data_IF_933348722793
#
_entry.id   IF_933348722793
#
_cell.length_a   1.000
_cell.length_b   1.000
_cell.length_c   1.000
_cell.angle_alpha   90.00
_cell.angle_beta   90.00
_cell.angle_gamma   90.00
#
_symmetry.space_group_name_H-M   'P 1'
#
loop_
_entity.id
_entity.type
_entity.pdbx_description
1 polymer ?
#
# COMPACT_ATOMS: atom_id res chain seq x y z
N UNK A 1 -4.55 14.08 22.54
CA UNK A 1 -5.97 14.24 22.99
C UNK A 1 -6.51 13.91 21.69
N UNK A 2 -7.19 13.19 22.11
CA UNK A 2 -8.02 12.04 20.39
C UNK A 2 -8.77 13.09 20.38
N UNK A 3 -9.78 14.47 20.64
CA UNK A 3 -10.35 15.54 20.12
C UNK A 3 -11.65 14.61 20.03
N UNK A 4 -12.45 14.18 20.98
CA UNK A 4 -13.66 13.54 20.77
C UNK A 4 -14.99 15.12 21.02
N UNK A 5 -15.18 14.82 20.18
CA UNK A 5 -16.79 15.88 20.69
C UNK A 5 -17.70 15.23 20.04
N UNK A 6 -18.86 15.42 20.61
CA UNK A 6 -20.47 15.05 19.95
C UNK A 6 -21.06 16.19 19.98
N UNK A 7 -22.13 15.87 19.18
CA UNK A 7 -22.79 16.80 18.29
C UNK A 7 -24.17 17.07 19.42
N UNK A 8 -24.44 17.79 20.67
CA UNK A 8 -25.57 16.94 21.31
C UNK A 8 -26.54 17.19 20.49
N UNK A 9 -27.23 18.06 19.60
CA UNK A 9 -28.13 18.53 18.55
C UNK A 9 -28.90 17.48 17.96
N UNK A 10 -27.84 16.80 17.35
CA UNK A 10 -27.92 15.44 16.28
C UNK A 10 -28.21 13.98 16.93
N UNK A 11 -27.23 13.70 18.25
CA UNK A 11 -26.86 12.26 19.09
C UNK A 11 -28.23 12.10 19.26
N UNK A 12 -28.57 10.66 19.03
CA UNK A 12 -29.84 9.59 19.02
C UNK A 12 -29.94 8.97 20.37
N UNK A 13 -28.39 9.13 21.00
CA UNK A 13 -28.82 8.15 22.14
C UNK A 13 -28.51 6.53 21.76
N UNK A 14 -28.09 5.86 20.45
CA UNK A 14 -28.51 4.79 20.35
C UNK A 14 -27.52 3.81 20.71
N UNK A 15 -26.40 4.39 20.88
CA UNK A 15 -25.28 3.21 22.05
C UNK A 15 -24.29 2.65 20.59
N UNK A 16 -25.13 2.72 19.53
CA UNK A 16 -23.27 2.34 18.53
C UNK A 16 -22.19 2.43 18.93
N UNK A 17 -21.86 3.55 18.84
CA UNK A 17 -20.81 4.50 19.09
C UNK A 17 -19.81 3.72 20.34
N UNK A 18 -20.39 3.10 20.97
CA UNK A 18 -20.04 1.78 22.34
C UNK A 18 -19.73 0.85 22.11
N UNK A 19 -20.69 0.28 21.37
CA UNK A 19 -20.84 -1.10 21.48
C UNK A 19 -19.61 -1.65 20.25
N UNK A 20 -19.37 -0.41 19.37
CA UNK A 20 -18.35 -1.04 18.07
C UNK A 20 -16.95 -0.45 18.36
N UNK A 21 -16.80 0.27 19.74
CA UNK A 21 -15.43 0.27 19.69
C UNK A 21 -15.14 -0.55 20.59
N UNK A 22 -13.56 -1.07 19.78
CA UNK A 22 -12.76 -2.40 19.94
C UNK A 22 -12.39 -2.60 21.22
N UNK A 23 -11.93 -1.51 22.02
CA UNK A 23 -11.18 -1.09 23.41
C UNK A 23 -12.14 -0.65 24.47
N UNK A 24 -13.31 -0.65 24.39
CA UNK A 24 -14.45 -0.44 25.20
C UNK A 24 -14.42 0.96 25.84
N UNK A 25 -13.78 1.99 25.19
CA UNK A 25 -13.63 3.52 26.02
C UNK A 25 -14.68 4.25 26.31
N UNK A 26 -15.58 4.31 25.39
CA UNK A 26 -17.04 5.05 25.09
C UNK A 26 -18.15 5.01 26.24
N UNK A 27 -18.37 5.92 26.54
CA UNK A 27 -19.28 5.98 28.07
C UNK A 27 -20.42 6.50 27.54
N UNK A 28 -21.43 6.07 27.73
CA UNK A 28 -23.07 7.07 27.41
C UNK A 28 -23.56 7.70 28.47
N UNK A 29 -23.09 7.83 29.76
CA UNK A 29 -23.37 8.60 30.92
C UNK A 29 -22.95 9.92 30.95
N UNK A 30 -23.34 11.17 31.31
CA UNK A 30 -24.98 11.08 30.66
C UNK A 30 -25.33 10.88 28.83
N UNK A 31 -24.33 11.28 28.12
CA UNK A 31 -23.56 11.22 27.02
C UNK A 31 -22.91 10.01 26.08
N UNK A 32 -22.92 10.12 24.77
CA UNK A 32 -21.05 9.61 24.57
C UNK A 32 -20.23 10.28 24.95
N UNK A 33 -19.10 10.02 25.53
CA UNK A 33 -17.61 10.71 25.74
C UNK A 33 -16.76 9.68 25.86
N UNK A 34 -15.47 10.26 26.05
CA UNK A 34 -14.46 9.31 26.45
C UNK A 34 -14.01 9.96 27.62
N UNK A 35 -13.69 9.63 28.84
CA UNK A 35 -12.86 10.21 29.90
C UNK A 35 -11.35 10.00 29.24
N UNK A 36 -10.93 11.36 29.81
CA UNK A 36 -9.78 11.93 29.64
C UNK A 36 -8.63 10.37 29.94
N UNK A 37 -8.29 10.07 31.15
CA UNK A 37 -7.94 8.65 31.24
C UNK A 37 -7.59 7.22 30.53
N UNK A 38 -9.02 7.47 29.69
CA UNK A 38 -8.69 6.48 28.85
C UNK A 38 -8.62 7.07 26.96
N UNK A 39 -8.03 8.19 27.02
CA UNK A 39 -7.71 8.70 25.53
C UNK A 39 -6.88 7.79 25.40
N UNK A 40 -5.46 7.32 26.09
CA UNK A 40 -4.88 6.50 26.05
C UNK A 40 -4.69 5.18 25.13
N UNK A 41 -6.17 4.72 25.54
CA UNK A 41 -6.33 3.28 25.35
C UNK A 41 -7.02 3.45 23.59
N UNK A 42 -7.44 4.73 23.53
CA UNK A 42 -7.92 5.08 22.25
C UNK A 42 -6.98 4.23 20.74
N UNK A 43 -7.54 3.31 19.71
CA UNK A 43 -6.94 2.94 18.95
C UNK A 43 -7.10 3.61 17.48
N UNK A 44 -7.55 4.86 17.63
CA UNK A 44 -7.46 6.04 16.45
C UNK A 44 -8.28 5.35 15.30
N UNK A 45 -9.05 4.56 15.52
CA UNK A 45 -9.85 3.44 14.08
C UNK A 45 -10.76 4.20 13.95
N UNK A 46 -11.43 5.06 14.25
CA UNK A 46 -12.74 6.10 14.04
C UNK A 46 -13.92 5.45 13.45
N UNK A 47 -13.87 4.35 14.21
CA UNK A 47 -14.82 3.46 14.03
C UNK A 47 -16.45 4.33 14.61
N UNK A 48 -16.26 5.44 15.78
CA UNK A 48 -17.25 5.97 16.32
C UNK A 48 -18.03 7.21 15.69
N UNK A 49 -16.64 7.25 15.34
CA UNK A 49 -17.35 8.24 13.75
C UNK A 49 -18.04 7.49 12.38
N UNK A 50 -17.83 6.55 12.17
CA UNK A 50 -18.09 6.14 11.13
C UNK A 50 -19.73 5.06 11.16
N UNK A 51 -19.48 4.48 12.26
CA UNK A 51 -20.96 4.11 12.85
C UNK A 51 -22.00 5.05 13.13
N UNK A 52 -21.61 6.18 13.36
CA UNK A 52 -22.69 7.23 13.59
C UNK A 52 -23.67 7.24 12.63
N UNK A 53 -25.13 7.31 13.00
CA UNK A 53 -26.53 7.49 11.97
C UNK A 53 -26.56 9.21 11.27
N UNK A 54 -26.25 9.73 12.32
CA UNK A 54 -26.37 10.84 12.39
C UNK A 54 -25.60 11.69 12.30
N UNK A 55 -24.60 11.24 12.05
CA UNK A 55 -22.97 12.11 12.37
C UNK A 55 -22.72 12.84 13.59
N UNK A 56 -23.20 12.62 14.18
CA UNK A 56 -22.97 13.42 15.81
C UNK A 56 -21.64 13.20 16.15
N UNK A 57 -20.80 12.28 15.87
CA UNK A 57 -19.47 12.31 16.76
C UNK A 57 -18.48 12.54 15.63
N UNK A 58 -17.66 13.99 15.82
CA UNK A 58 -16.18 14.12 15.71
C UNK A 58 -14.60 13.82 16.50
N UNK A 59 -13.81 13.17 15.19
CA UNK A 59 -12.55 12.45 16.91
C UNK A 59 -11.68 12.60 16.13
N UNK A 60 -10.15 13.10 16.33
CA UNK A 60 -9.15 13.21 15.95
C UNK A 60 -8.69 14.05 14.97
N UNK A 61 -9.44 15.47 14.73
CA UNK A 61 -9.79 16.21 14.16
C UNK A 61 -10.77 16.20 12.98
N UNK A 62 -11.14 14.86 12.23
CA UNK A 62 -12.16 14.52 11.43
C UNK A 62 -13.52 14.87 11.86
N UNK A 63 -14.10 15.65 10.61
CA UNK A 63 -15.47 15.71 10.92
C UNK A 63 -16.10 14.65 10.01
N UNK A 64 -17.34 14.17 10.39
CA UNK A 64 -17.96 12.48 9.90
C UNK A 64 -18.57 13.17 8.67
N UNK A 65 -18.99 14.30 8.45
CA UNK A 65 -19.36 15.39 6.78
C UNK A 65 -18.46 15.00 5.41
N UNK A 66 -17.11 15.09 6.36
CA UNK A 66 -15.89 15.03 4.91
C UNK A 66 -15.97 13.04 4.77
N UNK A 67 -16.29 12.46 5.13
CA UNK A 67 -16.41 10.92 5.07
C UNK A 67 -17.34 11.07 4.01
N UNK A 68 -16.46 9.45 3.17
CA UNK A 68 -17.40 9.08 2.08
C UNK A 68 -18.53 8.43 2.73
N UNK A 69 -19.64 8.24 2.36
CA UNK A 69 -20.70 7.52 2.60
C UNK A 69 -20.40 6.30 2.13
N UNK A 70 -20.94 5.63 2.89
CA UNK A 70 -21.64 4.17 2.59
C UNK A 70 -22.55 3.79 1.80
N UNK A 71 -23.39 4.72 1.10
CA UNK A 71 -24.59 4.49 0.70
C UNK A 71 -24.36 5.52 -0.77
N UNK A 72 -22.63 5.99 -0.74
CA UNK A 72 -22.09 6.12 -2.24
C UNK A 72 -22.27 5.21 -3.35
N UNK A 73 -21.90 5.34 -4.36
CA UNK A 73 -22.09 3.97 -5.48
C UNK A 73 -20.60 3.17 -4.89
N UNK A 74 -21.33 1.98 -4.98
CA UNK A 74 -20.22 0.76 -4.82
C UNK A 74 -20.39 0.08 -5.81
N UNK A 75 -19.05 -0.56 -6.48
CA UNK A 75 -19.10 -1.42 -7.67
C UNK A 75 -19.42 -3.01 -7.10
N UNK A 76 -20.50 -3.11 -8.67
CA UNK A 76 -21.41 -4.46 -8.42
C UNK A 76 -20.16 -5.58 -8.22
N UNK A 77 -20.81 -6.50 -7.80
CA UNK A 77 -19.87 -7.58 -7.56
C UNK A 77 -18.95 -8.33 -8.57
N UNK A 78 -19.96 -8.09 -9.69
CA UNK A 78 -19.29 -8.60 -10.86
C UNK A 78 -18.45 -8.02 -11.79
N UNK A 79 -18.29 -6.01 -11.28
CA UNK A 79 -17.35 -5.25 -12.08
C UNK A 79 -16.42 -5.42 -10.48
N UNK A 80 -16.15 -5.72 -9.50
CA UNK A 80 -14.88 -6.00 -8.37
C UNK A 80 -14.29 -7.63 -8.87
N UNK A 81 -15.22 -8.20 -9.48
CA UNK A 81 -14.87 -9.43 -9.70
C UNK A 81 -13.83 -9.72 -11.05
N UNK A 82 -14.86 -9.15 -12.35
CA UNK A 82 -13.98 -8.14 -13.48
C UNK A 82 -12.40 -7.64 -13.49
N UNK A 83 -12.70 -6.41 -12.46
CA UNK A 83 -11.56 -5.93 -12.34
C UNK A 83 -10.25 -6.84 -11.17
N UNK A 84 -10.53 -7.97 -10.06
CA UNK A 84 -9.58 -8.30 -10.23
C UNK A 84 -8.76 -9.95 -11.03
N UNK A 85 -10.11 -10.21 -11.97
CA UNK A 85 -9.29 -10.78 -12.89
C UNK A 85 -8.83 -10.76 -14.23
N UNK A 86 -9.06 -9.36 -14.55
CA UNK A 86 -8.53 -8.30 -15.31
C UNK A 86 -7.02 -7.90 -15.84
N UNK A 87 -6.71 -7.64 -13.89
CA UNK A 87 -5.78 -7.20 -13.62
C UNK A 87 -4.30 -7.95 -13.59
N UNK A 88 -3.17 -6.87 -14.06
CA UNK A 88 -1.82 -7.82 -15.04
C UNK A 88 -0.95 -7.41 -14.57
N UNK A 89 0.31 -8.22 -14.74
CA UNK A 89 1.84 -8.00 -14.08
C UNK A 89 2.22 -7.02 -15.66
N UNK A 90 2.09 -5.63 -15.65
CA UNK A 90 2.54 -5.48 -16.96
C UNK A 90 3.93 -5.47 -16.90
N UNK A 91 4.89 -5.60 -18.53
CA UNK A 91 6.39 -5.38 -18.23
C UNK A 91 6.29 -4.50 -19.69
N UNK A 92 5.87 -3.89 -20.26
CA UNK A 92 5.64 -2.91 -21.13
C UNK A 92 5.32 -1.80 -21.17
N UNK A 93 5.61 -0.27 -20.14
CA UNK A 93 5.31 1.17 -19.71
C UNK A 93 6.18 2.21 -21.42
N UNK A 94 5.17 2.91 -21.34
CA UNK A 94 4.65 4.11 -22.10
C UNK A 94 6.46 5.07 -21.42
N UNK A 95 7.00 5.97 -22.15
CA UNK A 95 8.07 6.53 -21.82
C UNK A 95 7.69 7.61 -21.72
N UNK A 96 6.71 7.80 -21.14
CA UNK A 96 5.73 9.28 -20.51
C UNK A 96 5.50 9.25 -18.42
N UNK A 97 5.50 10.44 -18.18
CA UNK A 97 5.41 10.55 -16.58
C UNK A 97 3.51 10.87 -16.81
N UNK A 98 3.41 9.91 -15.69
CA UNK A 98 2.03 10.13 -15.20
C UNK A 98 1.39 11.69 -14.66
N UNK A 99 0.43 12.09 -14.65
CA UNK A 99 -0.03 13.26 -14.05
C UNK A 99 0.12 13.29 -12.79
N UNK A 100 0.99 14.33 -12.11
CA UNK A 100 0.81 14.13 -10.32
C UNK A 100 -0.03 14.22 -9.41
N UNK A 101 -1.31 15.17 -10.35
CA UNK A 101 -2.57 14.92 -9.11
C UNK A 101 -3.02 13.33 -9.31
N UNK A 102 -3.21 12.68 -10.21
CA UNK A 102 -2.94 11.28 -10.21
C UNK A 102 -2.82 10.51 -9.66
N UNK A 103 -1.34 10.24 -9.63
CA UNK A 103 0.10 9.78 -8.17
C UNK A 103 -1.08 9.92 -6.90
N UNK A 104 -0.92 11.29 -6.97
CA UNK A 104 -1.75 11.58 -5.61
C UNK A 104 -2.76 11.39 -4.73
N UNK A 105 -3.69 10.81 -5.82
CA UNK A 105 -4.97 10.10 -5.66
C UNK A 105 -4.85 8.93 -5.32
N UNK A 106 -4.19 8.25 -6.14
CA UNK A 106 -3.80 6.83 -5.84
C UNK A 106 -3.06 6.44 -4.60
N UNK A 107 -2.48 7.48 -4.34
CA UNK A 107 -1.49 7.25 -2.63
C UNK A 107 -2.49 7.36 -1.79
N UNK A 108 -3.80 8.46 -1.85
CA UNK A 108 -4.78 8.51 -1.02
C UNK A 108 -5.29 7.32 -0.78
N UNK A 109 -5.48 7.07 -1.71
CA UNK A 109 -6.84 5.66 -2.15
C UNK A 109 -6.33 4.64 -1.37
N UNK A 110 -4.48 4.37 -1.49
CA UNK A 110 -3.95 3.17 -1.18
C UNK A 110 -3.95 3.68 0.73
N UNK A 111 -3.43 4.83 1.02
CA UNK A 111 -3.59 5.05 2.40
C UNK A 111 -4.39 4.50 3.72
N UNK A 112 -5.79 4.22 2.71
CA UNK A 112 -7.24 3.51 3.52
C UNK A 112 -6.92 2.61 3.73
N UNK A 113 -5.74 1.57 3.30
CA UNK A 113 -5.52 -0.01 3.93
C UNK A 113 -5.47 -0.28 5.54
N UNK A 114 -6.25 -1.14 5.64
CA UNK A 114 -6.04 -1.88 6.98
C UNK A 114 -4.80 -2.21 7.26
N UNK A 115 -4.39 -1.88 8.78
CA UNK A 115 -3.20 -2.42 9.47
C UNK A 115 -3.08 -2.90 10.87
N UNK A 116 -2.13 -3.68 11.15
CA UNK A 116 -2.06 -3.89 12.07
C UNK A 116 -2.27 -2.75 13.54
N UNK A 117 -3.08 -3.49 14.54
CA UNK A 117 -3.47 -2.33 15.67
C UNK A 117 -3.60 -1.19 15.23
N UNK A 118 -4.29 -0.92 13.48
CA UNK A 118 -4.60 0.27 13.39
C UNK A 118 -3.38 1.35 13.44
N UNK A 119 -2.55 0.98 13.30
CA UNK A 119 -1.08 1.82 13.35
C UNK A 119 -0.87 2.74 12.13
N UNK A 120 -1.02 2.53 11.12
CA UNK A 120 -1.21 3.58 9.92
C UNK A 120 -0.21 4.53 9.30
N UNK A 121 0.92 3.25 9.74
CA UNK A 121 2.40 3.79 10.09
C UNK A 121 3.58 3.73 8.51
N UNK A 122 2.39 3.28 7.53
CA UNK A 122 3.34 2.45 6.29
C UNK A 122 3.84 4.27 5.85
N UNK A 123 4.95 3.50 5.40
CA UNK A 123 5.28 4.92 4.55
C UNK A 123 5.82 4.59 3.20
N UNK A 124 5.03 4.93 2.06
CA UNK A 124 5.51 5.24 0.92
C UNK A 124 6.60 6.17 0.50
N UNK A 125 7.42 5.13 -0.06
CA UNK A 125 8.94 5.81 -0.93
C UNK A 125 8.46 5.98 -2.45
N UNK A 126 8.31 7.33 -2.61
CA UNK A 126 7.77 7.16 -4.06
C UNK A 126 9.07 7.74 -5.09
N UNK A 127 9.11 7.38 -6.76
CA UNK A 127 9.96 7.85 -7.79
C UNK A 127 9.12 8.25 -8.22
N UNK A 128 8.60 9.50 -8.69
CA UNK A 128 7.01 10.33 -9.49
C UNK A 128 7.59 10.61 -10.79
N UNK A 129 9.17 10.81 -11.34
CA UNK A 129 9.40 11.57 -12.68
C UNK A 129 10.66 9.96 -12.89
N UNK A 130 10.86 10.64 -14.34
CA UNK A 130 11.78 9.91 -14.91
C UNK A 130 12.84 9.98 -15.14
N UNK A 131 13.33 11.27 -14.75
CA UNK A 131 14.48 11.37 -14.14
C UNK A 131 15.50 10.45 -13.23
N UNK A 132 14.34 10.87 -11.85
CA UNK A 132 14.89 10.16 -11.04
C UNK A 132 15.32 8.66 -10.91
N UNK A 133 13.96 8.18 -11.58
CA UNK A 133 14.45 6.82 -11.88
C UNK A 133 15.48 5.81 -12.58
N UNK A 134 15.87 7.10 -13.29
CA UNK A 134 17.05 6.54 -14.16
C UNK A 134 18.41 6.79 -13.46
N UNK A 135 18.26 7.74 -12.59
CA UNK A 135 19.51 7.55 -11.26
C UNK A 135 19.66 6.18 -10.42
N UNK A 136 18.52 6.40 -10.49
CA UNK A 136 17.92 5.34 -8.95
C UNK A 136 18.64 3.88 -9.84
N UNK A 137 17.92 3.66 -11.13
CA UNK A 137 18.22 2.50 -11.83
C UNK A 137 19.73 2.28 -11.96
N UNK A 138 20.33 3.19 -12.81
CA UNK A 138 21.92 3.05 -12.50
C UNK A 138 22.75 2.83 -11.56
N UNK A 139 22.07 3.37 -10.33
CA UNK A 139 22.50 2.77 -8.74
C UNK A 139 22.14 1.19 -8.56
N UNK A 140 20.85 0.91 -8.76
CA UNK A 140 21.03 -0.71 -8.89
C UNK A 140 21.63 -1.36 -9.55
N UNK A 141 21.73 -0.76 -10.97
CA UNK A 141 22.57 -2.12 -11.82
C UNK A 141 23.96 -1.81 -11.62
N UNK A 142 24.83 -0.90 -10.78
CA UNK A 142 26.12 -0.82 -10.22
C UNK A 142 26.27 -1.37 -9.61
N UNK A 143 25.36 -1.58 -8.21
CA UNK A 143 25.30 -2.36 -7.30
C UNK A 143 25.77 -4.02 -7.52
N UNK A 144 24.62 -4.35 -8.52
CA UNK A 144 24.51 -5.59 -8.79
C UNK A 144 26.07 -6.14 -9.68
N UNK A 145 26.74 -5.35 -10.26
CA UNK A 145 27.82 -5.39 -10.81
C UNK A 145 28.77 -5.13 -10.15
N UNK A 146 28.84 -4.64 -8.97
CA UNK A 146 30.11 -4.42 -7.61
C UNK A 146 30.03 -5.73 -7.04
N UNK A 147 28.49 -6.29 -6.67
CA UNK A 147 28.37 -7.67 -5.76
C UNK A 147 29.04 -8.68 -6.68
N UNK A 148 28.55 -8.58 -8.16
CA UNK A 148 29.21 -9.84 -9.08
C UNK A 148 30.54 -10.01 -9.01
N UNK A 149 30.92 -8.85 -9.41
CA UNK A 149 32.93 -8.36 -9.80
C UNK A 149 33.45 -8.90 -8.26
N UNK A 150 33.19 -8.82 -7.03
CA UNK A 150 33.27 -8.86 -5.86
C UNK A 150 33.04 -10.19 -5.68
N UNK A 151 32.46 -11.30 -6.20
CA UNK A 151 32.06 -12.01 -5.56
C UNK A 151 31.09 -12.64 -4.61
N UNK A 152 30.61 -11.28 -3.95
CA UNK A 152 29.72 -11.34 -2.87
C UNK A 152 27.91 -10.95 -3.45
N UNK A 153 27.65 -12.09 -4.90
CA UNK A 153 26.10 -11.94 -5.32
C UNK A 153 25.67 -13.00 -5.16
N UNK A 154 24.73 -12.97 -3.36
CA UNK A 154 23.78 -14.57 -3.19
C UNK A 154 23.39 -15.31 -4.68
N UNK A 155 23.67 -16.45 -4.13
CA UNK A 155 23.85 -17.55 -5.33
C UNK A 155 22.07 -17.80 -5.73
N UNK A 156 21.41 -17.34 -5.13
CA UNK A 156 19.57 -17.44 -5.30
C UNK A 156 19.63 -15.80 -6.32
N UNK A 157 20.81 -15.18 -6.57
CA UNK A 157 19.91 -14.17 -7.07
C UNK A 157 20.91 -13.84 -8.25
N UNK A 158 21.85 -15.05 -9.04
CA UNK A 158 22.53 -15.31 -9.61
C UNK A 158 22.39 -14.76 -11.04
N UNK A 159 20.89 -14.66 -11.42
CA UNK A 159 20.23 -13.97 -12.57
C UNK A 159 20.38 -12.53 -12.88
N UNK A 160 20.59 -12.01 -11.50
CA UNK A 160 20.73 -10.27 -11.80
C UNK A 160 21.85 -10.26 -12.46
N UNK A 161 23.46 -10.86 -12.40
CA UNK A 161 24.92 -10.20 -12.94
C UNK A 161 24.42 -10.27 -14.41
N UNK A 162 23.18 -11.98 -15.39
CA UNK A 162 22.88 -12.10 -16.78
C UNK A 162 22.32 -10.85 -17.16
N UNK A 163 21.52 -10.44 -16.27
CA UNK A 163 20.45 -8.77 -16.45
C UNK A 163 21.02 -7.58 -16.49
N UNK A 164 22.11 -7.24 -15.99
CA UNK A 164 22.79 -6.11 -15.57
C UNK A 164 24.03 -5.84 -16.69
N UNK A 165 24.74 -7.55 -16.73
CA UNK A 165 25.44 -7.53 -18.59
C UNK A 165 24.57 -7.42 -19.79
N UNK A 166 23.44 -7.86 -19.54
CA UNK A 166 22.26 -7.54 -20.96
C UNK A 166 22.04 -5.81 -20.84
N UNK A 167 21.85 -5.27 -20.06
CA UNK A 167 21.64 -3.68 -19.58
C UNK A 167 23.07 -2.92 -19.95
N UNK A 168 24.25 -3.77 -19.41
CA UNK A 168 25.41 -3.00 -20.06
C UNK A 168 25.71 -3.06 -21.41
N UNK A 169 25.10 -4.25 -22.05
CA UNK A 169 25.63 -4.61 -23.41
C UNK A 169 25.11 -3.60 -24.35
N UNK A 170 23.17 -3.63 -24.54
CA UNK A 170 22.90 -3.33 -25.08
C UNK A 170 21.33 -2.69 -24.91
N UNK A 171 21.71 -2.13 -23.39
CA UNK A 171 20.75 -1.63 -22.77
C UNK A 171 19.24 -2.01 -22.50
N UNK A 172 19.33 -3.20 -22.54
CA UNK A 172 17.93 -3.95 -22.48
C UNK A 172 18.08 -3.98 -20.48
N UNK A 173 16.57 -2.87 -19.99
CA UNK A 173 16.31 -3.05 -19.22
C UNK A 173 15.47 -4.22 -18.71
N UNK A 174 15.61 -5.09 -17.83
CA UNK A 174 14.88 -6.41 -17.18
C UNK A 174 14.54 -5.77 -16.13
N UNK A 175 15.34 -5.28 -15.05
CA UNK A 175 14.81 -5.12 -13.64
C UNK A 175 13.46 -3.83 -13.63
N UNK A 176 13.93 -2.59 -14.09
CA UNK A 176 12.92 -1.69 -14.06
C UNK A 176 11.90 -1.32 -15.53
N UNK A 177 12.05 -2.66 -16.69
CA UNK A 177 10.98 -2.33 -17.87
C UNK A 177 10.84 -1.40 -18.03
N UNK A 178 12.30 -0.21 -18.08
CA UNK A 178 11.53 0.98 -18.43
C UNK A 178 10.76 1.65 -17.85
N UNK A 179 9.39 1.33 -16.70
CA UNK A 179 9.17 1.87 -15.99
C UNK A 179 9.17 3.40 -15.11
N UNK A 180 8.17 4.75 -15.75
CA UNK A 180 8.70 5.72 -15.46
C UNK A 180 8.52 5.96 -13.93
N UNK A 181 7.88 5.20 -13.16
CA UNK A 181 7.77 5.47 -11.72
C UNK A 181 7.73 4.11 -10.73
N UNK A 182 8.65 4.45 -9.59
CA UNK A 182 8.20 3.20 -8.64
C UNK A 182 7.87 3.75 -7.08
N UNK A 183 7.48 2.99 -6.50
CA UNK A 183 6.67 2.85 -5.42
C UNK A 183 6.98 1.77 -4.13
N UNK A 184 7.79 2.14 -3.42
CA UNK A 184 8.08 1.44 -2.07
C UNK A 184 7.22 1.08 -1.00
N UNK A 185 6.79 0.02 0.04
CA UNK A 185 6.09 0.94 0.99
C UNK A 185 6.43 -0.14 2.14
N UNK A 186 7.45 0.31 3.12
CA UNK A 186 8.06 0.30 4.64
C UNK A 186 7.00 0.96 5.67
N UNK A 187 7.51 -0.23 6.80
CA UNK A 187 7.01 0.43 7.87
C UNK A 187 7.91 -0.06 9.89
N UNK A 188 7.64 1.28 10.33
CA UNK A 188 8.84 0.49 11.38
C UNK A 188 8.73 -0.91 11.41
N UNK A 189 9.88 -1.46 12.43
CA UNK A 189 10.15 -2.94 12.29
C UNK A 189 9.48 -3.19 14.47
N UNK A 190 8.85 -2.26 14.72
CA UNK A 190 8.43 -1.93 16.43
C UNK A 190 6.57 -2.37 15.87
N UNK A 191 6.53 -2.18 14.54
CA UNK A 191 5.07 -2.44 14.55
C UNK A 191 4.87 -3.60 14.48
N UNK A 192 3.31 -4.36 14.66
CA UNK A 192 2.76 -5.50 14.53
C UNK A 192 2.95 -6.01 13.69
N UNK A 193 2.97 -6.17 12.21
CA UNK A 193 2.68 -6.31 11.15
C UNK A 193 3.32 -5.37 10.38
N UNK A 194 4.56 -5.41 9.78
CA UNK A 194 5.61 -4.08 9.20
C UNK A 194 5.49 -4.46 7.51
N UNK A 195 5.76 -5.84 7.53
CA UNK A 195 5.76 -6.17 5.82
C UNK A 195 4.42 -6.44 5.61
N UNK A 196 3.82 -7.31 6.67
CA UNK A 196 2.25 -7.55 6.12
C UNK A 196 1.38 -6.27 5.66
N UNK A 197 1.50 -4.86 6.67
CA UNK A 197 0.76 -3.73 6.46
C UNK A 197 1.15 -3.15 5.31
N UNK A 198 2.31 -3.01 5.06
CA UNK A 198 2.72 -2.63 3.53
C UNK A 198 2.79 -3.73 2.38
N UNK A 199 2.67 -4.29 2.42
CA UNK A 199 1.91 -5.12 1.44
C UNK A 199 0.36 -5.10 1.02
N UNK A 200 0.02 -5.22 2.20
CA UNK A 200 -1.73 -4.59 2.14
C UNK A 200 -2.09 -3.50 1.29
N UNK A 201 -1.43 -2.60 2.01
CA UNK A 201 -1.31 -1.27 1.20
C UNK A 201 -0.68 -0.99 -0.09
N UNK A 202 0.00 -1.69 -0.49
CA UNK A 202 0.72 -1.77 -2.18
C UNK A 202 -0.37 -2.78 -2.98
N UNK A 203 -1.22 -3.62 -2.05
CA UNK A 203 -2.02 -4.24 -3.16
C UNK A 203 -3.56 -3.36 -3.37
N UNK A 204 -3.91 -2.51 -2.34
CA UNK A 204 -4.73 -0.93 -2.11
C UNK A 204 -4.10 -0.04 -3.63
N UNK A 205 -3.05 0.22 -3.03
CA UNK A 205 -2.41 1.04 -4.64
C UNK A 205 -2.63 0.25 -6.22
N UNK A 206 -2.33 -0.70 -6.28
CA UNK A 206 -2.08 -1.96 -7.26
C UNK A 206 -3.64 -1.95 -7.85
N UNK A 207 -4.48 -1.98 -7.14
CA UNK A 207 -6.20 -2.10 -7.55
C UNK A 207 -6.54 -0.30 -7.86
N UNK A 208 -6.43 0.12 -6.96
CA UNK A 208 -6.71 2.00 -7.80
C UNK A 208 -6.11 2.28 -8.88
N UNK A 209 -4.66 2.02 -8.97
CA UNK A 209 -3.94 1.99 -10.47
C UNK A 209 -4.75 1.71 -11.49
N UNK A 210 -5.10 0.14 -11.35
CA UNK A 210 -5.39 -0.47 -12.39
C UNK A 210 -6.76 -0.34 -12.67
N UNK A 211 -7.68 0.32 -11.93
CA UNK A 211 -9.21 1.45 -12.19
C UNK A 211 -8.85 2.20 -12.56
N UNK A 212 -7.81 2.95 -12.51
CA UNK A 212 -7.44 4.23 -13.06
C UNK A 212 -6.95 4.07 -14.37
N UNK A 213 -6.76 2.58 -15.08
CA UNK A 213 -6.10 2.22 -16.26
C UNK A 213 -4.12 2.61 -15.71
N UNK A 214 -3.61 2.64 -14.60
CA UNK A 214 -2.52 2.73 -14.72
C UNK A 214 -1.91 1.34 -14.76
N UNK A 215 -0.63 0.87 -15.38
CA UNK A 215 0.13 -0.21 -15.19
C UNK A 215 1.43 -0.53 -14.54
N UNK A 216 0.70 -1.51 -13.25
CA UNK A 216 1.66 -2.16 -12.13
C UNK A 216 2.26 -3.08 -12.61
N UNK A 217 3.79 -3.64 -11.73
CA UNK A 217 4.76 -4.67 -11.62
C UNK A 217 5.36 -4.70 -10.18
N UNK A 218 4.54 -5.82 -9.92
CA UNK A 218 5.60 -6.58 -8.36
C UNK A 218 6.70 -6.53 -8.92
N UNK A 219 7.90 -5.94 -8.13
CA UNK A 219 9.12 -5.95 -8.26
C UNK A 219 9.92 -6.34 -7.55
N UNK A 220 10.42 -7.87 -6.78
CA UNK A 220 11.00 -8.73 -6.26
C UNK A 220 12.62 -8.17 -6.53
N UNK A 221 12.96 -8.08 -7.48
CA UNK A 221 14.27 -8.10 -8.01
C UNK A 221 15.07 -6.58 -7.32
N UNK A 222 14.02 -5.68 -7.31
CA UNK A 222 14.19 -4.52 -7.26
C UNK A 222 14.06 -4.46 -5.03
N UNK A 223 13.69 -5.13 -4.65
CA UNK A 223 13.43 -5.51 -3.33
C UNK A 223 14.85 -5.96 -2.84
N UNK A 224 14.89 -7.03 -3.15
CA UNK A 224 16.39 -8.13 -3.32
C UNK A 224 17.68 -7.00 -3.40
N UNK A 225 17.49 -6.04 -3.66
CA UNK A 225 19.12 -5.18 -4.35
C UNK A 225 18.93 -4.96 -2.86
N UNK A 226 18.24 -3.86 -2.86
CA UNK A 226 17.96 -2.68 -1.26
C UNK A 226 18.26 -3.61 -0.19
N UNK A 227 17.47 -4.73 0.15
CA UNK A 227 17.62 -5.55 1.10
C UNK A 227 18.47 -6.31 1.47
N UNK A 228 19.28 -7.19 0.39
CA UNK A 228 20.42 -7.98 0.32
C UNK A 228 21.28 -8.08 -0.63
N UNK A 229 21.70 -7.14 -1.30
CA UNK A 229 22.67 -6.92 -2.23
C UNK A 229 23.14 -5.63 -1.99
N UNK A 230 22.92 -4.64 -1.45
CA UNK A 230 22.97 -3.10 -1.64
C UNK A 230 22.50 -2.47 -0.43
N UNK A 231 22.32 -2.72 0.82
CA UNK A 231 21.64 -1.84 1.52
C UNK A 231 21.86 0.26 1.53
N UNK A 232 22.93 -0.02 0.79
CA UNK A 232 23.23 1.71 1.54
C UNK A 232 21.95 2.16 0.35
N UNK A 233 21.45 2.05 -0.89
CA UNK A 233 20.53 2.33 -1.65
C UNK A 233 19.08 2.06 -0.89
N UNK A 234 19.08 1.66 0.63
CA UNK A 234 17.75 2.83 0.81
C UNK A 234 17.98 3.95 1.43
N UNK A 235 19.04 4.55 2.21
CA UNK A 235 19.47 6.06 2.20
C UNK A 235 18.80 6.61 0.89
N UNK A 236 19.50 6.27 -0.06
CA UNK A 236 19.12 7.00 -1.71
C UNK A 236 17.71 7.04 -1.84
N UNK A 237 16.61 6.79 -1.36
CA UNK A 237 15.58 6.69 -1.60
C UNK A 237 14.88 7.03 0.00
N UNK A 238 15.27 7.67 0.86
CA UNK A 238 14.95 8.05 2.17
C UNK A 238 13.87 6.64 2.85
N UNK A 239 14.55 5.96 2.89
CA UNK A 239 13.63 4.32 3.44
C UNK A 239 14.46 4.58 5.07
N UNK A 240 13.73 5.11 5.92
CA UNK A 240 14.83 4.82 7.44
C UNK A 240 15.21 3.41 8.00
N UNK A 241 16.02 3.46 8.64
CA UNK A 241 16.83 2.10 8.52
C UNK A 241 15.99 1.46 9.78
N UNK A 242 15.42 1.82 10.74
CA UNK A 242 14.26 1.10 11.92
C UNK A 242 12.78 0.57 10.94
N UNK A 243 13.12 0.17 9.47
CA UNK A 243 11.85 0.18 9.17
C UNK A 243 12.17 -1.28 8.20
N UNK A 244 11.15 -1.85 8.34
CA UNK A 244 11.28 -3.27 7.22
C UNK A 244 10.58 -2.63 6.29
N UNK A 245 11.29 -3.34 4.93
CA UNK A 245 10.91 -3.30 3.48
C UNK A 245 9.17 -4.31 3.03
N UNK A 246 8.58 -3.76 2.78
CA UNK A 246 7.37 -4.76 2.36
C UNK A 246 7.50 -5.31 0.91
N UNK A 247 7.66 -4.62 -0.01
CA UNK A 247 7.61 -4.84 -1.41
C UNK A 247 7.69 -3.49 -2.75
N UNK A 248 8.34 -3.57 -3.68
CA UNK A 248 8.30 -2.94 -4.88
C UNK A 248 7.09 -3.08 -5.76
N UNK A 249 6.68 -1.63 -6.37
CA UNK A 249 6.01 -2.09 -7.61
C UNK A 249 6.29 -0.72 -8.30
N UNK A 250 6.78 -1.31 -9.64
CA UNK A 250 6.76 -0.01 -10.55
C UNK A 250 5.77 0.10 -11.20
N UNK A 251 5.31 1.06 -11.81
CA UNK A 251 4.25 1.50 -12.63
C UNK A 251 4.24 2.74 -13.48
N UNK A 252 3.29 3.11 -14.40
CA UNK A 252 3.17 3.87 -15.43
C UNK A 252 2.02 3.67 -16.72
N UNK A 253 1.91 4.69 -17.34
CA UNK A 253 1.21 3.99 -18.74
C UNK A 253 1.47 2.79 -19.20
N UNK A 254 0.25 1.78 -19.44
CA UNK A 254 0.62 0.82 -20.50
C UNK A 254 1.38 0.96 -21.79
N UNK A 255 2.60 0.36 -21.90
CA UNK A 255 2.45 -0.06 -23.49
C UNK A 255 2.12 -1.04 -24.62
N UNK A 256 1.33 -1.79 -23.52
CA UNK A 256 0.56 -3.13 -24.52
C UNK A 256 -1.13 -3.06 -23.89
N UNK A 257 -2.20 -3.56 -24.46
CA UNK A 257 -3.37 -3.36 -24.31
C UNK A 257 -3.47 -5.22 -24.02
N UNK A 258 -4.14 -5.74 -23.20
CA UNK A 258 -4.67 -6.88 -23.00
C UNK A 258 -5.82 -7.14 -23.63
N UNK A 259 -6.75 -8.21 -24.34
CA UNK A 259 -7.98 -7.80 -25.13
C UNK A 259 -8.67 -8.81 -23.44
N UNK A 260 -8.09 -9.80 -22.66
CA UNK A 260 -8.69 -10.70 -22.13
C UNK A 260 -8.15 -10.89 -20.50
N UNK A 261 -8.66 -11.10 -19.09
CA UNK A 261 -7.88 -11.22 -18.36
C UNK A 261 -7.23 -12.76 -18.74
N UNK A 262 -6.82 -13.16 -17.57
CA UNK A 262 -6.40 -14.95 -17.08
C UNK A 262 -7.52 -15.76 -16.91
N UNK A 263 -7.32 -17.14 -17.26
CA UNK A 263 -8.10 -18.11 -16.19
C UNK A 263 -6.94 -18.68 -15.37
N UNK A 264 -7.72 -18.98 -14.26
CA UNK A 264 -6.87 -19.63 -13.01
C UNK A 264 -6.80 -21.21 -13.13
N UNK A 265 -5.93 -21.76 -12.37
CA UNK A 265 -5.68 -22.96 -12.75
C UNK A 265 -6.43 -23.80 -11.87
N UNK A 266 -7.15 -23.23 -11.21
CA UNK A 266 -8.68 -23.84 -9.72
C UNK A 266 -8.30 -23.24 -8.47
N UNK A 267 -9.08 -23.41 -7.86
CA UNK A 267 -8.77 -23.08 -6.39
C UNK A 267 -8.91 -24.59 -5.51
N UNK A 268 -7.34 -24.32 -4.45
CA UNK A 268 -6.88 -24.94 -3.24
C UNK A 268 -7.50 -24.90 -2.55
N UNK A 269 -8.22 -25.25 -2.01
CA UNK A 269 -9.01 -25.26 -0.69
C UNK A 269 -9.36 -26.45 0.28
N UNK A 270 -8.67 -26.41 1.30
CA UNK A 270 -8.54 -27.21 2.54
C UNK A 270 -10.15 -27.01 3.49
N UNK A 271 -11.07 -27.49 3.10
CA UNK A 271 -12.06 -27.42 3.92
C UNK A 271 -12.12 -27.76 5.41
N UNK A 272 -12.19 -27.26 6.73
CA UNK A 272 -11.99 -27.89 7.99
C UNK A 272 -13.05 -28.57 8.36
N UNK A 273 -13.37 -29.53 8.55
CA UNK A 273 -14.37 -29.99 10.03
C UNK A 273 -13.83 -29.98 11.19
N UNK A 274 -14.32 -29.64 11.80
CA UNK A 274 -14.00 -29.73 13.88
C UNK A 274 -15.06 -30.95 14.45
N UNK A 275 -16.16 -31.14 13.46
CA UNK A 275 -16.87 -31.92 14.38
C UNK A 275 -16.55 -33.40 14.12
N UNK A 276 -16.01 -33.84 15.14
CA UNK A 276 -15.73 -35.22 15.02
C UNK A 276 -16.96 -35.89 15.80
#
# INVERSE_FOLDING_TARGET
MIDFKLADDKCIECGLCKEDCPVGIISLTPKASIAKEKEKNCMKCQHCLAICPTAAISILGKNPEDSVSCKAEMPSAQAMSNHIKTRRSVRKFKDENLDQELIQELMETASHAPTGHNDNAVLFSLIDNKEDILIFRDAVYKAIKKASVEGNLPKKYAMLASFQKLWEKAGVDIIFRNAPHMLIATAPTKDASPKIDSIITLTYFEFAANANNVATLWNGMITWVIEEIDPSLRDLIGIPQDHSVGYTIIFGKAGVKYARGIQSDGLHLNKINLKK
#
